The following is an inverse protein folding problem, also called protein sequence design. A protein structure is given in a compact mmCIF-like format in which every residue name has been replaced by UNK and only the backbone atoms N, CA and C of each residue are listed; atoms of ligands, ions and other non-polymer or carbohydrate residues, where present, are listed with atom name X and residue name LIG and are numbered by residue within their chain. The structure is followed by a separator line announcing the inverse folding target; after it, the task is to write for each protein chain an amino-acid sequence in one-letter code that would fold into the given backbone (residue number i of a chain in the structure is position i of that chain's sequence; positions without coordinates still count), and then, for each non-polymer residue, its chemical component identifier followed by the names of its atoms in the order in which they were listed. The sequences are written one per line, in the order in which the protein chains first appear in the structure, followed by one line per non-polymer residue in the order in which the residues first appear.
data_IF_498462180488
#
_entry.id   IF_498462180488
#
_cell.length_a   1.000
_cell.length_b   1.000
_cell.length_c   1.000
_cell.angle_alpha   90.00
_cell.angle_beta   90.00
_cell.angle_gamma   90.00
#
_symmetry.space_group_name_H-M   'P 1'
#
loop_
_entity.id
_entity.type
_entity.pdbx_description
1 polymer ?
#
# COMPACT_ATOMS: atom_id res chain seq x y z
N UNK A 1 5.33 7.79 14.54
CA UNK A 1 5.26 7.67 13.49
C UNK A 1 4.33 7.14 12.67
N UNK A 2 3.61 6.94 11.39
CA UNK A 2 2.62 6.46 10.59
C UNK A 2 3.24 6.22 9.05
N UNK A 3 2.83 4.89 8.96
CA UNK A 3 3.08 4.38 7.27
C UNK A 3 1.66 4.14 6.89
N UNK A 4 1.16 4.91 5.88
CA UNK A 4 0.11 4.87 5.62
C UNK A 4 0.10 4.36 4.35
N UNK A 5 -0.46 3.38 3.43
CA UNK A 5 -0.68 3.14 2.19
C UNK A 5 -2.09 2.62 1.74
N UNK A 6 -2.47 2.84 0.42
CA UNK A 6 -3.77 2.10 0.26
C UNK A 6 -3.68 0.92 -0.48
N UNK A 7 -4.75 -0.44 -0.89
CA UNK A 7 -4.58 -1.30 -1.58
C UNK A 7 -5.73 -1.76 -2.26
N UNK A 8 -6.62 -0.71 -2.34
CA UNK A 8 -7.35 -0.13 -3.84
C UNK A 8 -6.20 0.01 -4.98
N UNK A 9 -7.27 -0.31 -6.14
CA UNK A 9 -6.42 0.30 -7.42
C UNK A 9 -7.27 0.29 -8.49
N UNK A 10 -7.29 1.20 -9.26
CA UNK A 10 -8.21 1.36 -10.53
C UNK A 10 -8.49 0.67 -11.52
N UNK A 11 -9.36 0.23 -11.89
CA UNK A 11 -9.87 -0.45 -13.11
C UNK A 11 -8.91 -0.91 -13.97
N UNK A 12 -8.68 -2.34 -14.39
CA UNK A 12 -7.55 -2.06 -15.80
C UNK A 12 -8.06 -1.18 -17.00
N UNK A 13 -9.11 -0.55 -17.18
CA UNK A 13 -9.16 -0.13 -18.93
C UNK A 13 -9.48 -0.62 -19.73
N UNK A 14 -9.00 -0.74 -20.56
CA UNK A 14 -8.65 -2.20 -22.05
C UNK A 14 -8.26 -2.56 -21.69
N UNK A 15 -8.00 -3.64 -21.15
CA UNK A 15 -7.41 -5.01 -21.20
C UNK A 15 -6.66 -5.42 -22.54
N UNK A 16 -7.02 -4.87 -23.76
CA UNK A 16 -6.25 -5.36 -24.82
C UNK A 16 -4.77 -4.57 -24.97
N UNK A 17 -4.62 -3.32 -24.13
CA UNK A 17 -3.67 -2.86 -24.14
C UNK A 17 -2.33 -3.64 -23.41
N UNK A 18 -2.37 -4.32 -22.58
CA UNK A 18 -1.72 -4.77 -21.56
C UNK A 18 -0.76 -5.83 -22.05
N UNK A 19 0.31 -5.73 -22.11
CA UNK A 19 1.55 -6.88 -22.36
C UNK A 19 1.85 -8.03 -22.08
N UNK A 20 1.40 -7.87 -20.10
CA UNK A 20 1.78 -8.91 -19.64
C UNK A 20 0.21 -9.06 -18.75
N UNK A 21 0.12 -10.00 -18.24
CA UNK A 21 -1.38 -10.18 -17.62
C UNK A 21 -0.98 -9.15 -16.00
N UNK A 22 -2.30 -8.20 -16.46
CA UNK A 22 -2.24 -7.08 -15.05
C UNK A 22 -2.22 -8.08 -14.15
N UNK A 23 -2.87 -9.16 -13.22
CA UNK A 23 -3.07 -9.55 -12.25
C UNK A 23 -2.23 -10.66 -11.96
N UNK A 24 -1.15 -10.89 -12.55
CA UNK A 24 -0.22 -12.11 -13.09
C UNK A 24 1.06 -11.93 -12.20
N UNK A 25 1.61 -10.06 -11.73
CA UNK A 25 2.53 -9.76 -11.56
C UNK A 25 3.85 -10.21 -11.98
N UNK A 26 4.00 -10.15 -13.21
CA UNK A 26 4.86 -11.28 -13.86
C UNK A 26 6.27 -10.05 -13.98
N UNK A 27 7.44 -10.58 -13.87
CA UNK A 27 8.66 -9.63 -13.71
C UNK A 27 9.52 -9.91 -15.26
N UNK A 28 9.85 -9.12 -16.12
CA UNK A 28 10.31 -9.00 -17.52
C UNK A 28 11.73 -8.07 -17.49
N UNK A 29 12.97 -8.33 -17.53
CA UNK A 29 13.79 -7.79 -17.65
C UNK A 29 14.26 -6.83 -16.47
N UNK A 30 14.01 -7.11 -15.46
CA UNK A 30 14.12 -6.74 -13.88
C UNK A 30 13.14 -5.97 -13.56
N UNK A 31 12.15 -5.87 -14.35
CA UNK A 31 10.63 -5.01 -13.95
C UNK A 31 9.44 -5.44 -13.76
N UNK A 32 8.97 -5.55 -12.99
CA UNK A 32 7.07 -6.20 -12.31
C UNK A 32 6.16 -5.71 -13.14
N UNK A 33 5.59 -6.02 -13.62
CA UNK A 33 3.92 -5.78 -14.36
C UNK A 33 3.19 -6.38 -13.52
N UNK A 34 2.10 -5.43 -13.03
CA UNK A 34 0.87 -5.81 -13.05
C UNK A 34 -0.37 -4.61 -12.27
N UNK A 35 -1.33 -4.23 -12.67
CA UNK A 35 -1.94 -3.39 -11.46
C UNK A 35 -1.81 -3.32 -10.13
N UNK A 36 -1.44 -1.81 -9.65
CA UNK A 36 -1.17 -1.73 -8.36
C UNK A 36 -0.08 -2.24 -8.13
N UNK A 37 0.66 -2.31 -9.44
CA UNK A 37 2.25 -2.77 -8.46
C UNK A 37 2.91 -1.19 -8.17
N UNK A 38 2.91 -0.51 -8.96
CA UNK A 38 3.45 1.35 -8.65
C UNK A 38 2.87 1.97 -7.62
N UNK A 39 1.19 1.60 -8.01
CA UNK A 39 0.61 2.48 -7.05
C UNK A 39 -0.83 1.44 -6.64
N UNK A 40 -0.24 1.47 -5.25
CA UNK A 40 1.01 1.44 -4.59
C UNK A 40 0.86 0.25 -3.96
N UNK A 41 0.85 -0.60 -4.16
CA UNK A 41 0.95 -2.41 -3.76
C UNK A 41 3.09 -2.76 -3.54
N UNK A 42 3.39 -1.93 -4.35
CA UNK A 42 4.80 -2.23 -4.08
C UNK A 42 5.48 -1.24 -2.82
N UNK A 43 4.83 -0.23 -2.84
CA UNK A 43 5.19 0.88 -1.57
C UNK A 43 4.47 0.61 -0.45
N UNK A 44 3.18 0.06 -0.72
CA UNK A 44 2.43 -0.49 0.98
C UNK A 44 3.62 -1.94 1.07
N UNK A 45 3.77 -2.46 0.51
CA UNK A 45 4.38 -3.72 0.80
C UNK A 45 5.82 -2.96 1.40
N UNK A 46 6.60 -2.36 0.73
CA UNK A 46 8.10 -2.01 1.03
C UNK A 46 7.43 -1.77 2.88
N UNK A 47 6.34 -0.64 2.73
CA UNK A 47 6.51 0.15 4.15
C UNK A 47 5.98 -1.26 5.14
N UNK A 48 5.63 -2.37 4.79
CA UNK A 48 5.00 -3.66 5.32
C UNK A 48 5.99 -4.35 6.03
N UNK A 49 7.20 -4.57 5.08
CA UNK A 49 8.80 -5.48 5.71
C UNK A 49 9.05 -4.07 6.56
N UNK A 50 9.37 -3.00 6.15
CA UNK A 50 9.76 -2.14 6.67
C UNK A 50 9.30 -1.59 8.44
N UNK A 51 8.24 -2.11 8.65
CA UNK A 51 7.29 -2.37 9.87
C UNK A 51 7.98 -3.35 10.70
N UNK A 52 7.75 -4.54 10.07
CA UNK A 52 7.98 -5.86 10.59
C UNK A 52 9.42 -6.00 11.44
N UNK A 53 10.23 -5.03 10.19
CA UNK A 53 11.77 -5.01 11.04
C UNK A 53 11.92 -3.93 11.74
N UNK A 54 11.16 -2.92 11.72
CA UNK A 54 11.07 -2.24 13.16
C UNK A 54 10.20 -2.79 14.49
N UNK A 55 9.53 -3.48 14.42
CA UNK A 55 8.76 -4.25 15.18
C UNK A 55 10.04 -5.31 16.42
N UNK A 56 10.86 -5.69 15.21
CA UNK A 56 12.22 -6.51 15.65
C UNK A 56 12.69 -5.72 16.59
N UNK A 57 13.31 -4.40 16.55
CA UNK A 57 14.02 -3.43 17.01
C UNK A 57 13.38 -2.64 17.97
N UNK A 58 11.35 -2.86 18.62
CA UNK A 58 11.00 -1.67 19.10
C UNK A 58 11.86 -1.44 20.35
N UNK A 59 12.38 -2.74 21.50
CA UNK A 59 12.98 -2.02 22.34
C UNK A 59 13.73 -0.72 22.34
N UNK A 60 14.27 -0.73 21.21
CA UNK A 60 15.42 0.07 21.34
C UNK A 60 14.72 1.57 20.35
N UNK A 61 13.28 2.02 19.83
CA UNK A 61 13.17 3.01 19.28
C UNK A 61 12.92 3.83 20.14
N UNK A 62 12.54 5.24 20.82
CA UNK A 62 12.12 6.41 21.03
C UNK A 62 10.85 6.45 21.25
N UNK A 63 10.02 5.81 20.19
CA UNK A 63 8.80 6.09 20.19
C UNK A 63 7.59 4.86 19.22
N UNK A 64 6.66 5.01 18.97
CA UNK A 64 5.78 3.77 18.20
C UNK A 64 5.69 4.26 16.71
N UNK A 65 5.61 3.38 16.00
CA UNK A 65 5.38 3.73 14.61
C UNK A 65 4.24 2.35 14.24
N UNK A 66 3.12 3.26 13.68
CA UNK A 66 2.08 2.13 13.15
C UNK A 66 2.08 2.32 12.15
N UNK A 67 1.11 1.01 11.42
CA UNK A 67 0.97 1.19 10.03
C UNK A 67 -0.22 0.86 9.48
N UNK A 68 -1.26 1.89 8.73
CA UNK A 68 -2.46 1.79 8.61
C UNK A 68 -2.24 1.26 6.62
N UNK A 69 -3.41 0.54 6.64
CA UNK A 69 -3.83 0.55 5.38
C UNK A 69 -5.66 0.78 4.66
N UNK A 70 -5.51 1.16 3.77
CA UNK A 70 -6.97 1.95 3.48
C UNK A 70 -7.31 1.09 2.17
N UNK A 71 -8.74 1.31 1.59
CA UNK A 71 -8.98 1.00 0.03
C UNK A 71 -10.08 1.22 -0.24
N UNK A 72 -9.97 2.70 -0.43
CA UNK A 72 -10.66 3.49 -0.83
C UNK A 72 -10.17 5.05 -1.61
N UNK A 73 -9.20 4.88 -1.28
CA UNK A 73 -8.00 6.52 -1.98
C UNK A 73 -7.58 6.45 -3.40
N UNK A 74 -7.92 5.32 -3.94
CA UNK A 74 -8.18 5.68 -5.51
C UNK A 74 -10.06 6.56 -5.95
N UNK A 75 -10.28 6.24 -5.17
CA UNK A 75 -11.79 7.09 -5.03
C UNK A 75 -11.98 8.29 -4.38
N UNK A 76 -10.88 8.72 -3.47
CA UNK A 76 -10.91 9.86 -2.52
C UNK A 76 -12.34 9.35 -1.82
N UNK A 77 -12.36 8.29 -1.24
CA UNK A 77 -12.99 7.61 -0.11
C UNK A 77 -13.69 8.21 1.23
N UNK A 78 -14.51 8.48 1.38
CA UNK A 78 -14.81 9.22 2.68
C UNK A 78 -14.61 7.77 3.92
N UNK A 79 -14.35 6.50 3.81
CA UNK A 79 -13.75 5.48 4.34
C UNK A 79 -12.36 5.05 4.92
N UNK A 80 -11.51 5.60 4.37
CA UNK A 80 -9.97 5.11 4.46
C UNK A 80 -9.72 6.59 5.58
N UNK A 81 -8.54 6.98 4.82
CA UNK A 81 -7.56 8.13 5.61
C UNK A 81 -8.67 9.24 6.29
N UNK A 82 -9.60 9.50 5.86
CA UNK A 82 -10.49 10.60 6.89
C UNK A 82 -11.22 10.04 7.37
N UNK A 83 -11.82 8.46 7.57
CA UNK A 83 -12.15 8.23 8.72
C UNK A 83 -11.07 7.97 9.58
N UNK A 84 -10.01 7.38 9.34
CA UNK A 84 -9.15 7.13 10.21
C UNK A 84 -8.93 8.24 11.09
N UNK A 85 -8.51 9.26 10.58
CA UNK A 85 -7.92 10.82 11.40
C UNK A 85 -9.29 10.98 12.48
N UNK A 86 -10.64 10.89 11.43
CA UNK A 86 -11.90 11.48 12.37
C UNK A 86 -12.04 10.34 13.58
N UNK A 87 -12.00 9.06 13.41
CA UNK A 87 -12.54 7.84 14.00
C UNK A 87 -11.38 7.13 15.20
N UNK A 88 -10.32 7.70 14.54
CA UNK A 88 -9.27 6.46 15.06
C UNK A 88 -7.96 7.25 14.87
N UNK A 89 -7.81 8.44 15.51
CA UNK A 89 -6.66 9.50 15.97
C UNK A 89 -5.19 8.74 16.62
N UNK A 90 -5.95 7.69 17.45
CA UNK A 90 -4.54 7.34 18.22
C UNK A 90 -3.38 6.42 17.17
N UNK A 91 -4.36 6.18 15.76
CA UNK A 91 -3.44 5.26 15.02
C UNK A 91 -2.68 6.06 13.84
#
# INVERSE_FOLDING_TARGET
MVFNGHIDVFPLGDAGTWTQDPWGGAVVDGRMYGRGVNDMKAGTTTVLFAFMYLHRLRQHLPGQVTMTAVSDEETFGPDGARYLVANHPEV
#
